data_IF_657571370157
#
_entry.id   IF_657571370157
#
_cell.length_a   1.000
_cell.length_b   1.000
_cell.length_c   1.000
_cell.angle_alpha   90.00
_cell.angle_beta   90.00
_cell.angle_gamma   90.00
#
_symmetry.space_group_name_H-M   'P 1'
#
loop_
_entity.id
_entity.type
_entity.pdbx_description
1 polymer ?
#
# COMPACT_ATOMS: atom_id res chain seq x y z
N UNK A 1 -14.74 13.06 15.78
CA UNK A 1 -13.58 12.51 15.29
C UNK A 1 -12.60 13.19 15.42
N UNK A 2 -11.59 12.18 16.28
CA UNK A 2 -10.24 12.14 17.09
C UNK A 2 -9.57 10.89 16.94
N UNK A 3 -10.01 9.76 18.14
CA UNK A 3 -9.33 8.81 17.83
C UNK A 3 -10.36 7.37 17.80
N UNK A 4 -11.51 7.79 17.15
CA UNK A 4 -12.18 6.69 16.86
C UNK A 4 -11.95 5.57 15.97
N UNK A 5 -10.95 5.50 14.81
CA UNK A 5 -10.33 4.04 14.27
C UNK A 5 -9.05 4.34 14.71
N UNK A 6 -8.48 4.63 15.43
CA UNK A 6 -6.93 5.15 15.57
C UNK A 6 -6.11 3.56 16.05
N UNK A 7 -5.33 3.26 15.03
CA UNK A 7 -4.72 1.91 15.30
C UNK A 7 -3.57 1.68 16.06
N UNK A 8 -3.56 1.20 17.47
CA UNK A 8 -2.43 1.08 18.39
C UNK A 8 -1.12 0.83 17.38
N UNK A 9 0.33 1.86 17.96
CA UNK A 9 1.62 2.37 17.35
C UNK A 9 2.88 1.50 18.09
N UNK A 10 3.25 0.78 17.91
CA UNK A 10 4.40 0.08 18.06
C UNK A 10 5.64 0.71 17.22
N UNK A 11 6.58 1.36 18.07
CA UNK A 11 7.88 1.38 17.67
C UNK A 11 9.18 1.57 18.31
N UNK A 12 10.46 2.12 17.98
CA UNK A 12 11.78 2.16 18.73
C UNK A 12 11.97 3.32 18.92
N UNK A 13 12.28 4.18 20.13
CA UNK A 13 12.75 5.14 20.39
C UNK A 13 14.28 5.11 20.21
N UNK A 14 14.86 6.11 19.58
CA UNK A 14 16.11 6.19 19.44
C UNK A 14 16.91 7.48 20.44
N UNK A 15 17.89 6.73 21.93
CA UNK A 15 17.90 7.98 22.71
C UNK A 15 18.99 8.68 22.68
N UNK A 16 18.75 10.08 22.78
CA UNK A 16 19.68 10.94 22.06
C UNK A 16 20.84 11.26 23.21
N UNK A 17 20.87 10.32 24.33
CA UNK A 17 21.78 10.78 25.51
C UNK A 17 22.46 8.91 25.79
N UNK A 18 22.13 7.81 25.58
CA UNK A 18 22.56 6.54 25.97
C UNK A 18 23.38 6.08 24.77
N UNK A 19 24.68 5.03 24.95
CA UNK A 19 24.72 4.00 24.26
C UNK A 19 23.97 2.99 23.45
N UNK A 20 23.91 2.90 22.62
CA UNK A 20 22.87 2.02 21.64
C UNK A 20 22.86 0.69 22.07
N UNK A 21 23.53 0.27 23.30
CA UNK A 21 22.66 -1.17 24.38
C UNK A 21 21.13 -0.35 24.97
N UNK A 22 20.61 0.39 24.91
CA UNK A 22 19.62 1.11 26.02
C UNK A 22 18.71 1.33 24.71
N UNK A 23 17.68 0.25 24.34
CA UNK A 23 16.47 0.47 23.82
C UNK A 23 15.51 0.75 24.32
N UNK A 24 14.55 1.74 23.12
CA UNK A 24 13.09 2.40 24.22
C UNK A 24 12.06 2.10 23.38
N UNK A 25 11.29 1.39 23.81
CA UNK A 25 9.82 0.60 23.27
C UNK A 25 8.88 2.17 23.23
N UNK A 26 8.51 2.76 22.42
CA UNK A 26 7.21 3.38 22.35
C UNK A 26 6.23 2.90 22.11
N UNK A 27 4.77 3.31 22.39
CA UNK A 27 3.39 3.08 22.63
C UNK A 27 2.57 3.98 21.96
N UNK A 28 1.46 4.05 20.88
CA UNK A 28 0.94 5.24 20.90
C UNK A 28 -0.84 4.41 20.95
N UNK A 29 -1.67 4.66 21.93
CA UNK A 29 -3.03 3.85 21.80
C UNK A 29 -4.25 4.83 22.57
N UNK A 30 -5.80 4.94 21.38
CA UNK A 30 -6.87 5.29 22.06
C UNK A 30 -7.17 5.28 23.60
N UNK A 31 -6.66 5.91 24.09
CA UNK A 31 -7.98 5.81 25.72
C UNK A 31 -9.28 5.68 24.87
N UNK A 32 -9.49 6.82 24.15
CA UNK A 32 -11.16 7.03 24.00
C UNK A 32 -11.08 7.73 22.74
N UNK A 33 -11.68 7.68 22.12
CA UNK A 33 -12.32 9.10 20.88
C UNK A 33 -11.61 10.28 21.09
N UNK A 34 -11.50 10.98 22.68
CA UNK A 34 -10.80 12.14 22.54
C UNK A 34 -9.53 11.95 23.19
N UNK A 35 -8.88 11.14 23.14
CA UNK A 35 -7.67 11.13 24.39
C UNK A 35 -6.65 9.94 23.49
N UNK A 36 -5.87 10.62 23.05
CA UNK A 36 -4.47 9.59 22.61
C UNK A 36 -3.26 9.42 24.06
N UNK A 37 -2.74 8.27 24.01
CA UNK A 37 -2.03 7.76 24.99
C UNK A 37 -0.56 7.86 24.37
N UNK A 38 0.26 8.45 24.91
CA UNK A 38 2.01 8.40 24.51
C UNK A 38 2.52 7.54 25.58
N UNK A 39 3.16 6.20 25.33
CA UNK A 39 4.02 5.36 26.47
C UNK A 39 5.20 5.21 26.06
N UNK A 40 6.43 5.40 26.46
CA UNK A 40 7.95 5.29 26.49
C UNK A 40 8.59 4.10 27.67
N UNK A 41 9.34 3.13 27.06
CA UNK A 41 9.38 2.34 28.17
C UNK A 41 10.71 1.59 27.86
N UNK A 42 12.06 1.46 28.69
CA UNK A 42 13.04 0.35 28.57
C UNK A 42 12.40 -0.97 28.99
N UNK A 43 11.15 -1.30 29.61
CA UNK A 43 10.91 -2.16 30.56
C UNK A 43 12.28 -2.43 31.68
N UNK A 44 12.22 -1.64 32.52
CA UNK A 44 13.38 -1.23 33.76
C UNK A 44 13.19 -0.71 34.58
N UNK A 45 13.57 0.01 34.43
CA UNK A 45 13.78 1.30 35.17
C UNK A 45 13.35 2.92 34.65
N UNK A 46 12.63 3.02 33.41
CA UNK A 46 12.65 3.94 32.53
C UNK A 46 11.48 4.10 31.82
N UNK A 47 10.16 4.47 32.37
CA UNK A 47 8.94 4.29 32.09
C UNK A 47 8.39 5.93 32.05
N UNK A 48 7.94 6.93 30.98
CA UNK A 48 7.12 7.87 30.96
C UNK A 48 5.67 7.89 29.99
N UNK A 49 5.29 8.64 30.70
CA UNK A 49 3.92 8.27 30.22
C UNK A 49 3.14 10.01 29.59
N UNK A 50 2.88 10.11 28.51
CA UNK A 50 1.49 11.12 28.24
C UNK A 50 -0.02 11.00 27.95
N UNK A 51 -0.39 11.75 28.24
CA UNK A 51 -1.95 11.67 27.28
C UNK A 51 -2.40 13.19 26.79
N UNK A 52 -3.06 13.31 25.68
CA UNK A 52 -3.07 14.25 24.95
C UNK A 52 -4.50 14.17 24.65
N UNK A 53 -5.50 15.35 24.50
CA UNK A 53 -6.76 15.50 23.87
C UNK A 53 -6.52 15.59 22.57
N UNK A 54 -7.65 15.91 21.70
CA UNK A 54 -7.68 16.69 20.34
C UNK A 54 -7.42 17.60 20.33
N UNK A 55 -7.86 18.93 21.33
CA UNK A 55 -7.41 20.38 21.13
C UNK A 55 -5.85 20.50 21.57
N UNK A 56 -5.61 19.39 22.89
CA UNK A 56 -3.65 19.96 22.93
C UNK A 56 -3.06 19.68 21.37
N UNK A 57 -3.64 18.30 20.42
CA UNK A 57 -3.00 18.45 19.40
C UNK A 57 -3.58 19.14 18.31
N UNK A 58 -4.29 19.76 18.09
CA UNK A 58 -5.28 20.98 17.18
C UNK A 58 -4.45 22.24 17.70
N UNK A 59 -3.56 22.46 19.09
CA UNK A 59 -2.67 23.50 19.71
C UNK A 59 -1.53 23.07 19.30
N UNK A 60 -1.16 22.00 19.35
CA UNK A 60 0.01 21.22 18.37
C UNK A 60 0.51 21.77 17.07
N UNK A 61 -0.36 21.16 15.86
CA UNK A 61 -0.83 21.18 14.99
C UNK A 61 -0.52 22.84 14.49
N UNK A 62 -1.17 23.61 14.89
CA UNK A 62 -1.11 24.99 14.94
C UNK A 62 0.03 25.57 15.30
N UNK A 63 0.75 25.30 16.46
CA UNK A 63 2.10 25.94 16.93
C UNK A 63 3.17 24.97 15.84
N UNK A 64 2.91 23.64 15.31
CA UNK A 64 3.86 22.97 13.63
C UNK A 64 3.78 23.47 13.11
N UNK A 65 2.74 24.59 12.62
CA UNK A 65 2.68 25.33 11.40
C UNK A 65 2.03 24.38 10.40
N UNK A 66 1.47 23.18 10.47
CA UNK A 66 0.87 22.08 9.42
C UNK A 66 -0.27 22.67 9.54
N UNK A 67 -0.89 23.36 8.22
CA UNK A 67 -2.17 23.65 7.74
C UNK A 67 -2.87 22.74 6.95
N UNK A 68 -3.94 22.13 6.82
CA UNK A 68 -4.92 20.76 6.26
C UNK A 68 -6.06 20.78 7.53
N UNK A 69 -6.70 19.71 7.06
CA UNK A 69 -7.81 19.09 8.15
C UNK A 69 -7.24 18.52 9.55
N UNK A 70 -8.07 18.09 10.21
CA UNK A 70 -7.40 17.86 11.39
C UNK A 70 -7.15 15.89 11.14
N UNK A 71 -7.88 15.35 9.92
CA UNK A 71 -7.13 13.64 9.59
C UNK A 71 -6.07 13.91 9.04
N UNK A 72 -5.46 15.04 8.26
CA UNK A 72 -4.16 14.77 7.68
C UNK A 72 -3.06 15.15 8.62
N UNK A 73 -3.34 16.00 9.56
CA UNK A 73 -2.87 16.15 11.07
C UNK A 73 -2.63 15.40 11.35
N UNK A 74 -3.63 14.15 11.71
CA UNK A 74 -3.23 13.15 12.48
C UNK A 74 -2.62 11.95 11.85
N UNK A 75 -2.94 12.32 10.16
CA UNK A 75 -1.83 11.09 9.42
C UNK A 75 -0.40 11.45 9.37
N UNK A 76 -0.33 12.90 9.73
CA UNK A 76 0.91 13.28 9.66
C UNK A 76 1.62 13.19 10.96
N UNK A 77 1.38 12.90 12.18
CA UNK A 77 1.21 12.38 12.91
C UNK A 77 1.67 11.32 13.02
N UNK A 78 1.07 9.75 12.60
CA UNK A 78 0.62 8.63 12.48
C UNK A 78 2.49 8.36 11.42
N UNK A 79 2.38 9.00 10.38
CA UNK A 79 3.67 9.16 9.50
C UNK A 79 4.58 9.29 9.84
N UNK A 80 4.71 10.20 10.76
CA UNK A 80 5.68 10.36 12.15
C UNK A 80 6.81 9.97 12.78
N UNK A 81 5.45 9.03 13.33
CA UNK A 81 5.86 8.20 14.46
C UNK A 81 6.14 6.87 14.04
N UNK A 82 5.34 6.61 12.64
CA UNK A 82 6.11 5.42 11.84
C UNK A 82 7.30 5.49 11.20
N UNK A 83 7.86 6.74 11.23
CA UNK A 83 9.26 6.77 10.71
C UNK A 83 10.36 6.10 11.30
N UNK A 84 11.82 6.10 10.94
CA UNK A 84 12.99 5.06 11.16
C UNK A 84 13.36 5.97 12.43
N UNK A 85 13.22 7.40 12.57
CA UNK A 85 14.13 8.08 13.01
C UNK A 85 13.16 9.13 14.09
N UNK A 86 12.42 8.03 15.02
CA UNK A 86 11.94 8.93 16.16
C UNK A 86 13.07 9.02 17.03
N UNK A 87 13.15 10.38 18.01
CA UNK A 87 13.91 9.88 18.98
C UNK A 87 13.45 10.37 20.65
N UNK A 88 14.29 9.78 21.01
CA UNK A 88 13.96 10.02 22.75
C UNK A 88 15.08 11.22 23.82
N UNK A 89 14.57 12.40 23.84
CA UNK A 89 15.54 13.31 24.41
C UNK A 89 14.80 13.45 25.89
N UNK A 90 16.18 13.77 26.63
CA UNK A 90 16.01 13.83 28.37
C UNK A 90 15.67 15.66 28.26
N UNK A 91 14.53 15.69 29.13
CA UNK A 91 14.43 17.11 29.55
C UNK A 91 15.13 17.66 30.80
N UNK A 92 15.97 18.03 30.35
CA UNK A 92 17.01 18.37 32.00
C UNK A 92 16.23 19.25 32.93
N UNK A 93 15.69 18.64 33.94
CA UNK A 93 15.51 19.61 35.39
C UNK A 93 16.04 18.94 36.50
N UNK A 94 16.61 19.25 37.34
CA UNK A 94 17.24 19.40 38.92
C UNK A 94 17.26 18.11 39.48
N UNK A 95 18.15 17.74 39.69
CA UNK A 95 18.86 17.39 41.24
C UNK A 95 18.30 15.68 41.75
N UNK A 96 17.51 15.07 41.07
CA UNK A 96 17.88 13.68 42.04
C UNK A 96 17.12 12.42 40.85
N UNK A 97 18.11 10.93 40.94
CA UNK A 97 17.60 9.81 40.23
C UNK A 97 17.03 9.39 38.92
N UNK A 98 17.30 10.39 38.32
CA UNK A 98 16.90 10.38 36.69
C UNK A 98 16.37 11.26 35.90
N UNK A 99 16.28 11.64 35.06
CA UNK A 99 15.30 12.76 34.48
C UNK A 99 14.08 12.49 34.74
N UNK A 100 13.36 13.23 35.12
CA UNK A 100 11.36 13.41 35.58
C UNK A 100 10.57 13.60 34.32
N UNK A 101 11.43 13.96 33.06
CA UNK A 101 10.98 14.52 32.24
C UNK A 101 11.66 13.70 30.58
N UNK A 102 10.93 13.31 29.95
CA UNK A 102 11.48 13.01 28.48
C UNK A 102 10.58 13.47 27.09
N UNK A 103 11.32 13.77 26.09
CA UNK A 103 10.56 14.36 25.03
C UNK A 103 10.89 13.21 23.67
N UNK A 104 9.53 12.54 23.47
CA UNK A 104 9.81 12.33 22.54
C UNK A 104 9.43 13.12 21.28
N UNK A 105 10.54 12.42 19.91
CA UNK A 105 10.28 13.59 18.79
C UNK A 105 10.57 12.79 17.79
N UNK A 106 9.51 13.45 16.44
CA UNK A 106 9.69 12.55 15.45
C UNK A 106 9.65 13.69 14.42
N UNK A 107 9.97 12.90 12.88
CA UNK A 107 9.48 13.82 11.56
C UNK A 107 8.77 13.08 10.93
N UNK A 108 8.37 12.99 9.83
CA UNK A 108 7.32 12.65 9.03
C UNK A 108 8.67 12.47 7.77
N UNK A 109 9.46 12.86 7.27
CA UNK A 109 10.38 13.10 6.38
C UNK A 109 11.64 14.41 6.90
N UNK A 110 13.00 14.25 6.06
CA UNK A 110 13.92 15.17 6.06
C UNK A 110 13.41 16.38 5.83
N UNK A 111 12.95 17.27 6.40
CA UNK A 111 12.69 18.65 6.31
C UNK A 111 11.56 18.98 6.36
N UNK A 112 10.55 17.87 6.76
CA UNK A 112 9.10 18.40 7.26
C UNK A 112 9.41 18.87 8.91
N UNK A 113 8.21 19.40 8.91
CA UNK A 113 8.32 20.13 10.27
C UNK A 113 8.35 18.67 11.35
N UNK A 114 9.32 19.16 12.40
CA UNK A 114 9.20 18.07 13.74
C UNK A 114 7.96 18.07 14.85
N UNK A 115 7.37 17.25 15.14
CA UNK A 115 6.84 16.86 16.21
C UNK A 115 7.06 16.43 17.51
N UNK A 116 7.16 17.26 18.61
CA UNK A 116 7.44 16.31 19.75
C UNK A 116 6.17 16.47 20.82
N UNK A 117 6.54 15.21 21.77
CA UNK A 117 5.41 15.04 22.80
C UNK A 117 6.52 15.05 24.07
N UNK A 118 6.40 16.30 24.86
CA UNK A 118 6.79 15.64 26.28
C UNK A 118 5.91 14.99 27.13
N UNK A 119 6.74 14.09 27.88
CA UNK A 119 6.36 12.90 28.70
C UNK A 119 6.55 13.48 30.21
N UNK A 120 6.01 12.56 31.25
CA UNK A 120 6.05 12.64 33.08
C UNK A 120 6.74 11.18 33.14
N UNK A 121 7.44 11.26 33.30
CA UNK A 121 7.84 9.57 34.06
C UNK A 121 7.15 9.48 35.20
N UNK A 122 6.94 7.87 35.30
CA UNK A 122 5.53 7.56 35.94
C UNK A 122 6.51 6.89 37.08
N UNK A 123 5.81 6.43 38.30
CA UNK A 123 6.21 6.29 39.95
C UNK A 123 5.87 4.80 39.93
N UNK A 124 6.87 4.02 40.57
CA UNK A 124 7.35 3.02 40.55
C UNK A 124 5.95 2.09 40.07
N UNK A 125 4.64 2.00 40.78
CA UNK A 125 3.53 1.66 41.00
C UNK A 125 2.83 1.51 38.99
N UNK A 126 2.64 2.82 38.65
CA UNK A 126 2.12 3.02 37.64
C UNK A 126 2.71 2.93 36.70
N UNK A 127 4.52 3.06 36.79
CA UNK A 127 4.96 2.28 35.61
C UNK A 127 4.83 0.66 35.36
N UNK A 128 5.33 0.14 36.66
CA UNK A 128 5.01 -1.83 36.58
C UNK A 128 3.37 -2.07 35.76
N UNK A 129 2.22 -1.15 35.89
CA UNK A 129 1.05 -1.09 35.55
C UNK A 129 1.33 -1.02 33.56
N UNK A 130 1.85 -0.14 33.48
CA UNK A 130 2.10 0.82 32.30
C UNK A 130 2.79 -0.34 31.67
N UNK A 131 3.64 -1.03 31.77
CA UNK A 131 4.95 -1.87 31.82
C UNK A 131 4.04 -3.54 30.99
N UNK A 132 3.07 -3.71 32.46
CA UNK A 132 2.41 -5.07 32.48
C UNK A 132 1.23 -4.53 31.04
N UNK A 133 0.48 -3.56 31.03
CA UNK A 133 -0.56 -3.03 29.71
C UNK A 133 0.53 -3.06 28.54
N UNK A 134 1.76 -2.63 27.84
CA UNK A 134 2.05 -2.11 27.13
C UNK A 134 2.56 -3.98 26.34
N UNK A 135 3.32 -4.58 27.77
CA UNK A 135 3.60 -6.07 27.27
C UNK A 135 1.87 -7.17 26.83
N UNK A 136 0.71 -6.83 27.60
CA UNK A 136 -0.41 -7.56 26.88
C UNK A 136 -0.46 -6.97 25.29
N UNK A 137 -0.94 -5.84 25.49
CA UNK A 137 -0.80 -5.34 23.79
C UNK A 137 -0.04 -5.38 22.55
N UNK A 138 1.38 -5.63 23.11
CA UNK A 138 1.94 -5.97 22.35
C UNK A 138 2.31 -7.42 21.93
N UNK A 139 1.67 -8.24 23.20
CA UNK A 139 1.85 -10.10 23.06
C UNK A 139 0.30 -9.85 21.58
N UNK A 140 -0.90 -9.46 22.19
CA UNK A 140 -1.64 -9.36 21.52
C UNK A 140 -1.28 -9.06 19.70
N UNK A 141 -1.12 -7.82 19.77
CA UNK A 141 -0.35 -7.54 18.18
C UNK A 141 0.49 -8.58 17.72
N UNK A 142 1.25 -8.52 18.26
CA UNK A 142 1.91 -10.34 17.59
C UNK A 142 1.21 -11.31 17.26
N UNK A 143 0.43 -11.33 17.87
CA UNK A 143 -0.73 -12.65 18.13
C UNK A 143 -1.24 -12.33 16.85
N UNK A 144 -1.79 -11.04 16.90
CA UNK A 144 -2.99 -10.78 15.11
C UNK A 144 -2.24 -11.01 14.20
N UNK A 145 -0.57 -10.03 14.05
CA UNK A 145 0.43 -10.20 12.71
C UNK A 145 0.53 -11.51 12.69
N UNK A 146 0.72 -12.30 13.57
CA UNK A 146 1.12 -13.58 13.40
C UNK A 146 -0.36 -14.59 12.65
N UNK A 147 -1.63 -14.65 13.09
CA UNK A 147 -2.74 -14.91 12.32
C UNK A 147 -2.64 -14.13 10.81
N UNK A 148 -2.28 -13.20 10.76
CA UNK A 148 -2.54 -12.37 9.25
C UNK A 148 -1.55 -13.06 8.37
N UNK A 149 -0.49 -13.16 8.62
CA UNK A 149 0.88 -13.93 8.02
C UNK A 149 0.69 -15.27 7.41
N UNK A 150 -0.38 -15.77 8.48
CA UNK A 150 -0.10 -17.61 8.06
C UNK A 150 -1.19 -17.30 6.94
N UNK A 151 -2.36 -16.39 7.23
CA UNK A 151 -3.32 -16.52 5.68
C UNK A 151 -2.81 -16.13 4.50
N UNK A 152 -2.34 -15.02 4.83
CA UNK A 152 -1.73 -14.34 3.52
C UNK A 152 -0.52 -15.19 2.92
N UNK A 153 0.22 -16.10 3.67
CA UNK A 153 0.85 -17.01 3.11
C UNK A 153 0.34 -18.25 2.30
N UNK A 154 -1.47 -19.04 3.01
CA UNK A 154 -1.96 -19.37 2.38
C UNK A 154 -2.34 -18.80 1.36
N UNK A 155 -3.11 -17.53 1.64
CA UNK A 155 -3.37 -16.92 0.35
C UNK A 155 -2.17 -17.30 -1.60
N UNK A 156 -1.09 -16.84 -1.27
CA UNK A 156 0.04 -16.85 -1.58
C UNK A 156 0.47 -18.54 -2.49
N UNK A 157 0.43 -19.73 -1.19
CA UNK A 157 0.44 -20.99 -2.13
C UNK A 157 -0.70 -20.91 -2.59
N UNK A 158 -1.60 -20.81 -2.95
CA UNK A 158 -3.03 -21.23 -3.80
C UNK A 158 -3.09 -20.35 -5.04
N UNK A 159 -2.89 -18.95 -4.88
CA UNK A 159 -2.01 -17.98 -6.08
C UNK A 159 -1.06 -18.93 -6.68
N UNK A 160 -0.23 -19.14 -6.00
CA UNK A 160 0.89 -19.69 -6.88
C UNK A 160 0.44 -21.21 -7.78
N UNK A 161 -0.30 -22.24 -7.15
CA UNK A 161 -0.98 -22.53 -7.65
C UNK A 161 -1.51 -22.68 -8.45
N UNK A 162 -2.23 -21.95 -8.56
CA UNK A 162 -3.56 -21.40 -9.31
C UNK A 162 -2.77 -20.75 -11.11
N UNK A 163 -1.55 -19.81 -10.22
CA UNK A 163 -0.73 -19.01 -11.54
C UNK A 163 -0.01 -20.28 -12.49
N UNK A 164 0.55 -21.20 -12.13
CA UNK A 164 1.15 -22.97 -12.41
C UNK A 164 -0.20 -23.68 -13.19
N UNK A 165 -0.86 -23.26 -12.55
CA UNK A 165 -2.40 -24.53 -13.46
C UNK A 165 -2.87 -23.42 -15.18
N UNK A 166 -2.73 -22.37 -14.67
CA UNK A 166 -3.09 -21.25 -15.84
C UNK A 166 -1.95 -21.29 -16.86
N UNK A 167 -0.60 -21.71 -16.05
CA UNK A 167 0.67 -21.70 -17.61
C UNK A 167 0.52 -22.79 -18.01
N UNK A 168 0.20 -24.07 -17.55
CA UNK A 168 0.30 -25.18 -18.15
C UNK A 168 -0.88 -25.45 -19.28
N UNK A 169 -2.11 -24.58 -18.56
CA UNK A 169 -3.27 -25.02 -19.95
C UNK A 169 -2.80 -24.31 -20.82
N UNK A 170 -1.96 -22.92 -20.74
CA UNK A 170 -1.86 -22.03 -21.84
C UNK A 170 -0.61 -22.76 -22.98
N UNK A 171 0.65 -23.09 -22.35
CA UNK A 171 1.05 -23.79 -22.93
C UNK A 171 0.48 -25.19 -23.35
N UNK A 172 -0.03 -26.08 -22.91
CA UNK A 172 -0.92 -27.17 -23.75
C UNK A 172 -1.59 -26.26 -25.54
N UNK A 173 -2.60 -24.89 -24.74
CA UNK A 173 -3.15 -24.37 -26.06
C UNK A 173 -2.29 -24.12 -27.06
N UNK A 174 -0.85 -23.64 -26.90
CA UNK A 174 0.13 -22.92 -28.02
C UNK A 174 0.66 -24.16 -28.19
N UNK A 175 0.95 -25.02 -27.90
CA UNK A 175 1.42 -26.99 -28.22
C UNK A 175 0.02 -27.07 -29.03
N UNK A 176 -1.40 -27.16 -29.20
CA UNK A 176 -2.40 -27.15 -30.25
C UNK A 176 -2.23 -26.37 -31.18
N UNK A 177 -2.14 -25.05 -31.10
CA UNK A 177 -2.36 -23.91 -32.28
C UNK A 177 -1.62 -24.26 -33.19
N UNK A 178 0.36 -25.17 -32.89
CA UNK A 178 1.10 -24.84 -33.37
C UNK A 178 1.06 -26.39 -34.54
N UNK A 179 0.76 -27.39 -33.72
CA UNK A 179 0.22 -28.98 -34.08
C UNK A 179 -0.77 -28.68 -35.22
N UNK A 180 -2.13 -27.42 -35.12
CA UNK A 180 -2.92 -26.90 -36.03
C UNK A 180 -2.63 -26.58 -36.99
N UNK A 181 -1.78 -25.31 -36.69
CA UNK A 181 -0.99 -24.74 -38.09
C UNK A 181 0.02 -25.36 -39.19
N UNK A 182 0.72 -26.26 -38.54
CA UNK A 182 1.34 -27.12 -39.06
C UNK A 182 0.82 -28.18 -40.08
N UNK A 183 -0.64 -28.54 -39.50
CA UNK A 183 -1.40 -29.42 -40.27
C UNK A 183 -1.94 -28.69 -41.45
N UNK A 184 -2.64 -27.75 -40.83
CA UNK A 184 -2.93 -26.64 -42.38
C UNK A 184 -1.97 -26.20 -43.36
N UNK A 185 -0.96 -25.85 -43.17
CA UNK A 185 0.08 -25.94 -43.89
C UNK A 185 0.83 -27.13 -44.73
N UNK A 186 0.46 -28.22 -44.27
CA UNK A 186 0.49 -29.81 -44.99
C UNK A 186 -0.22 -29.58 -46.00
N UNK A 187 -1.81 -29.64 -45.72
CA UNK A 187 -2.72 -29.74 -46.40
C UNK A 187 -2.48 -28.63 -47.43
N UNK A 188 -2.47 -27.26 -47.29
CA UNK A 188 -1.85 -26.76 -48.50
C UNK A 188 -1.28 -27.08 -49.69
N UNK A 189 0.10 -27.36 -49.32
CA UNK A 189 1.43 -28.22 -50.24
C UNK A 189 0.23 -29.65 -50.63
N UNK A 190 -0.22 -30.30 -50.16
CA UNK A 190 -1.08 -31.32 -51.12
C UNK A 190 -2.18 -30.87 -51.56
N UNK A 191 -2.26 -29.97 -51.96
CA UNK A 191 -3.19 -29.95 -52.60
C UNK A 191 -3.02 -29.07 -54.08
N UNK A 192 -1.81 -28.51 -53.67
CA UNK A 192 -1.09 -28.00 -54.82
C UNK A 192 -0.48 -28.87 -55.71
N UNK A 193 0.46 -29.85 -55.47
CA UNK A 193 0.40 -31.01 -56.40
C UNK A 193 -0.67 -31.91 -57.13
N UNK A 194 -1.71 -32.09 -56.99
CA UNK A 194 -2.79 -32.26 -57.95
C UNK A 194 -3.43 -31.52 -58.57
N UNK A 195 -3.28 -30.08 -58.46
CA UNK A 195 -3.94 -29.08 -59.67
C UNK A 195 -3.15 -29.42 -60.64
N UNK A 196 -1.57 -29.91 -60.61
CA UNK A 196 -0.65 -29.96 -61.68
C UNK A 196 -1.13 -31.10 -62.95
N UNK A 197 -2.04 -32.23 -62.61
CA UNK A 197 -2.49 -33.14 -63.22
C UNK A 197 -3.61 -33.35 -63.81
N UNK A 198 -4.18 -32.23 -63.56
CA UNK A 198 -5.91 -31.92 -63.83
C UNK A 198 -5.64 -30.59 -65.04
N UNK A 199 -4.91 -30.10 -64.88
CA UNK A 199 -4.46 -28.41 -66.03
C UNK A 199 -3.74 -29.02 -67.51
N UNK A 200 -4.05 -30.34 -67.89
CA UNK A 200 -2.99 -30.56 -68.88
C UNK A 200 -4.51 -31.33 -69.60
N UNK A 201 -5.75 -31.04 -69.47
CA UNK A 201 -7.05 -31.87 -70.16
C UNK A 201 -7.97 -30.97 -70.65
N UNK A 202 -8.22 -29.58 -70.30
CA UNK A 202 -9.57 -28.92 -70.39
C UNK A 202 -8.73 -27.30 -70.97
N UNK A 203 -8.25 -27.46 -72.26
CA UNK A 203 -8.94 -26.12 -73.31
C UNK A 203 -9.22 -26.82 -74.82
N UNK A 204 -9.99 -26.62 -75.01
CA UNK A 204 -10.68 -25.49 -75.07
C UNK A 204 -12.17 -25.59 -75.43
N UNK A 205 -13.33 -24.90 -75.08
CA UNK A 205 -14.52 -23.71 -76.15
C UNK A 205 -15.79 -23.49 -75.41
N UNK A 206 -15.80 -22.65 -75.63
CA UNK A 206 -16.95 -21.89 -75.96
C UNK A 206 -18.16 -21.46 -74.55
N UNK A 207 -17.78 -19.78 -74.16
CA UNK A 207 -19.44 -18.97 -74.48
C UNK A 207 -20.38 -19.59 -73.54
N UNK A 208 -20.38 -18.08 -72.61
CA UNK A 208 -21.74 -17.05 -72.56
C UNK A 208 -22.98 -17.99 -71.31
N UNK A 209 -23.40 -17.21 -70.68
CA UNK A 209 -24.77 -17.02 -70.15
C UNK A 209 -25.01 -16.52 -68.93
N UNK A 210 -25.26 -15.42 -68.51
CA UNK A 210 -26.99 -14.67 -67.96
C UNK A 210 -26.19 -14.03 -66.31
N UNK A 211 -26.08 -12.90 -66.38
CA UNK A 211 -26.82 -12.15 -65.13
C UNK A 211 -27.54 -12.63 -64.51
N UNK A 212 -28.55 -12.13 -63.60
CA UNK A 212 -27.93 -11.18 -61.97
C UNK A 212 -28.43 -11.70 -61.07
N UNK A 213 -28.68 -11.61 -59.71
CA UNK A 213 -28.99 -9.79 -58.93
C UNK A 213 -28.84 -10.58 -57.48
N UNK A 214 -28.95 -9.60 -56.25
CA UNK A 214 -28.34 -8.28 -55.97
C UNK A 214 -27.08 -8.36 -54.68
N UNK A 215 -26.79 -7.51 -54.46
CA UNK A 215 -26.71 -6.02 -53.92
C UNK A 215 -26.95 -4.92 -53.31
N UNK A 216 -26.11 -4.61 -52.42
CA UNK A 216 -26.00 -4.14 -51.27
C UNK A 216 -25.38 -2.55 -51.46
N UNK A 217 -26.11 -1.22 -50.91
CA UNK A 217 -25.37 -0.10 -51.22
C UNK A 217 -24.70 0.22 -49.79
N UNK A 218 -23.45 1.32 -50.69
CA UNK A 218 -22.58 2.24 -50.19
C UNK A 218 -22.63 3.52 -50.51
N UNK A 219 -23.74 4.37 -50.30
CA UNK A 219 -23.01 6.01 -50.25
C UNK A 219 -22.21 6.27 -49.07
N UNK A 220 -21.53 7.84 -49.17
CA UNK A 220 -21.77 8.73 -50.23
C UNK A 220 -21.59 9.76 -49.84
N UNK A 221 -20.14 10.56 -50.24
CA UNK A 221 -19.33 11.84 -49.94
C UNK A 221 -20.62 13.27 -50.07
N UNK A 222 -19.94 14.02 -48.59
CA UNK A 222 -20.27 15.35 -48.44
C UNK A 222 -19.71 15.66 -47.53
N UNK A 223 -19.23 16.66 -47.41
CA UNK A 223 -18.43 18.27 -48.11
C UNK A 223 -18.77 19.33 -48.12
N UNK A 224 -18.29 20.31 -47.41
CA UNK A 224 -18.97 22.06 -47.64
C UNK A 224 -18.89 22.25 -46.20
N UNK A 225 -17.29 23.15 -45.90
CA UNK A 225 -17.27 24.58 -46.18
C UNK A 225 -18.22 25.58 -45.82
N UNK A 226 -17.84 26.40 -44.55
CA UNK A 226 -18.65 27.68 -44.56
C UNK A 226 -18.11 28.51 -42.74
N UNK A 227 -17.44 29.52 -42.82
CA UNK A 227 -16.67 30.30 -41.95
C UNK A 227 -17.45 31.76 -41.98
N UNK A 228 -16.65 32.63 -41.60
CA UNK A 228 -16.84 32.97 -40.03
C UNK A 228 -17.74 34.21 -39.21
N UNK A 229 -17.50 34.63 -37.84
CA UNK A 229 -17.73 36.20 -37.77
C UNK A 229 -18.36 36.44 -36.22
N UNK A 230 -17.38 37.19 -35.52
CA UNK A 230 -18.32 37.53 -34.29
C UNK A 230 -19.29 37.13 -33.06
N UNK A 231 -19.52 37.44 -31.77
CA UNK A 231 -18.68 38.53 -31.35
C UNK A 231 -19.43 39.03 -29.84
N UNK A 232 -18.57 39.53 -29.12
CA UNK A 232 -18.81 40.06 -27.80
C UNK A 232 -19.00 38.76 -26.85
#
# INVERSE_FOLDING_TARGET
MGFEDFESIFGEAKPEWANESRRFLFHFDAIDPSRLRIRVTDFHSSTWEAVRSVEQLEDMRDTVGIGGSWFEFVDYVIASIKSEDVKLVLEENAKSDGAAHAKLVAQKSKGMPLISFSLAKLANSAASEAMMNLSLELFKSYKNMQNLFIKEQECSDRLAKALSAEQGKNESMQGQLELSSRRQKLQKTNTSDKTHIFASLVSSDTFNGLQNSPGITLFGQGKGKGSPVAGY
#
